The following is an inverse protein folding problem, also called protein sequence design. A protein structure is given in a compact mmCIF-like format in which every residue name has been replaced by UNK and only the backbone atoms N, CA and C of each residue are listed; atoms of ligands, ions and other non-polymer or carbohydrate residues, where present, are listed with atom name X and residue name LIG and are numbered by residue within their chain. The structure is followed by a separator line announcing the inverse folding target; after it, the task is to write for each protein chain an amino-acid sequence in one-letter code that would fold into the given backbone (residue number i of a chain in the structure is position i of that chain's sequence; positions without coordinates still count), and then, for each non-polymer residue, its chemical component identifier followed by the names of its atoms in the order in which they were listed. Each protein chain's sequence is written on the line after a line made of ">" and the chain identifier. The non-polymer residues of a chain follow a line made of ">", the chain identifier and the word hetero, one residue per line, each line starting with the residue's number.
data_IF_250567763600
#
_entry.id   IF_250567763600
#
_cell.length_a   1.000
_cell.length_b   1.000
_cell.length_c   1.000
_cell.angle_alpha   90.00
_cell.angle_beta   90.00
_cell.angle_gamma   90.00
#
_symmetry.space_group_name_H-M   'P 1'
#
loop_
_entity.id
_entity.type
_entity.pdbx_description
1 polymer ?
#
# COMPACT_ATOMS: atom_id res chain seq x y z
N UNK A 1 8.99 22.05 -17.60
CA UNK A 1 8.70 20.63 -17.20
C UNK A 1 7.71 19.88 -16.58
N UNK A 2 7.13 18.93 -16.69
CA UNK A 2 5.74 18.42 -15.69
C UNK A 2 6.11 18.65 -14.29
N UNK A 3 5.45 19.32 -13.42
CA UNK A 3 5.31 19.40 -11.97
C UNK A 3 5.25 18.32 -11.27
N UNK A 4 5.86 16.90 -11.72
CA UNK A 4 5.66 15.17 -11.51
C UNK A 4 5.28 15.27 -10.17
N UNK A 5 6.21 15.69 -9.31
CA UNK A 5 5.63 15.78 -7.81
C UNK A 5 4.25 16.26 -7.53
N UNK A 6 3.35 17.04 -8.06
CA UNK A 6 2.12 17.26 -8.53
C UNK A 6 1.37 16.31 -8.12
N UNK A 7 1.94 16.42 -9.79
CA UNK A 7 0.74 14.84 -10.73
C UNK A 7 0.62 13.54 -9.78
N UNK A 8 1.99 13.25 -9.34
CA UNK A 8 2.22 12.18 -8.36
C UNK A 8 0.93 12.41 -6.88
N UNK A 9 1.60 13.15 -6.31
CA UNK A 9 0.44 13.39 -5.39
C UNK A 9 -0.94 14.40 -5.23
N UNK A 10 -1.10 14.41 -6.53
CA UNK A 10 -3.14 13.84 -7.09
C UNK A 10 -3.07 12.64 -7.29
N UNK A 11 -2.59 12.16 -7.94
CA UNK A 11 -2.94 10.62 -7.88
C UNK A 11 -2.97 9.92 -6.91
N UNK A 12 -1.44 10.04 -6.40
CA UNK A 12 -2.30 9.56 -4.19
C UNK A 12 -3.28 9.72 -3.33
N UNK A 13 -3.70 10.90 -3.90
CA UNK A 13 -5.26 11.38 -3.21
C UNK A 13 -6.05 10.81 -4.07
N UNK A 14 -6.59 11.20 -5.09
CA UNK A 14 -7.16 10.00 -5.86
C UNK A 14 -7.43 8.91 -5.55
N UNK A 15 -6.46 7.76 -5.11
CA UNK A 15 -6.34 6.85 -5.20
C UNK A 15 -6.53 6.17 -3.14
N UNK A 16 -6.30 7.64 -2.74
CA UNK A 16 -7.12 7.22 -1.22
C UNK A 16 -8.22 7.43 -1.80
N UNK A 17 -9.01 8.65 -1.91
CA UNK A 17 -10.20 9.21 -1.63
C UNK A 17 -11.44 8.71 -2.67
N UNK A 18 -11.18 8.77 -3.79
CA UNK A 18 -12.22 8.71 -4.54
C UNK A 18 -11.87 7.19 -5.57
N UNK A 19 -11.01 6.25 -5.36
CA UNK A 19 -10.97 5.14 -6.14
C UNK A 19 -11.33 4.05 -4.82
N UNK A 20 -12.42 2.98 -5.58
CA UNK A 20 -13.01 2.13 -5.41
C UNK A 20 -12.36 0.88 -4.91
N UNK A 21 -10.81 0.98 -5.78
CA UNK A 21 -9.66 0.12 -5.48
C UNK A 21 -10.20 -0.56 -3.96
N UNK A 22 -9.76 -1.94 -3.99
CA UNK A 22 -9.13 -2.47 -2.65
C UNK A 22 -7.73 -2.09 -1.56
N UNK A 23 -8.02 -2.30 -0.39
CA UNK A 23 -6.38 -2.20 0.14
C UNK A 23 -5.71 -3.07 -0.56
N UNK A 24 -5.22 -3.86 -0.92
CA UNK A 24 -4.89 -5.23 -1.53
C UNK A 24 -4.26 -4.13 -2.83
N UNK A 25 -5.22 -3.62 -3.60
CA UNK A 25 -4.49 -2.94 -5.68
C UNK A 25 -3.86 -2.12 -4.78
N UNK A 26 -4.49 -0.78 -3.82
CA UNK A 26 -3.51 0.39 -3.60
C UNK A 26 -2.20 -0.13 -3.02
N UNK A 27 -2.00 -1.12 -2.32
CA UNK A 27 -0.55 -1.71 -1.22
C UNK A 27 0.09 -2.17 -2.53
N UNK A 28 -0.39 -2.96 -3.69
CA UNK A 28 0.70 -3.40 -4.91
C UNK A 28 0.99 -2.18 -6.30
N UNK A 29 -0.17 -1.16 -5.78
CA UNK A 29 0.59 0.29 -6.75
C UNK A 29 1.31 0.71 -5.62
N UNK A 30 1.04 1.03 -4.99
CA UNK A 30 2.55 1.71 -4.02
C UNK A 30 3.76 1.35 -3.93
N UNK A 31 3.80 -0.25 -3.94
CA UNK A 31 5.02 -0.40 -4.48
C UNK A 31 5.79 0.00 -5.75
N UNK A 32 4.57 -0.56 -6.90
CA UNK A 32 4.89 -0.62 -8.13
C UNK A 32 5.48 0.32 -8.68
N UNK A 33 5.03 1.45 -8.16
CA UNK A 33 4.69 3.33 -8.57
C UNK A 33 5.96 3.86 -7.59
N UNK A 34 6.18 2.94 -6.45
CA UNK A 34 6.90 3.95 -5.46
C UNK A 34 6.24 5.51 -4.79
N UNK A 35 4.80 5.12 -4.48
CA UNK A 35 4.31 5.93 -4.03
C UNK A 35 4.04 6.33 -2.36
N UNK A 36 5.01 6.81 -2.00
CA UNK A 36 4.70 6.48 -0.39
C UNK A 36 4.48 7.80 0.42
N UNK A 37 3.16 7.88 0.12
CA UNK A 37 2.22 8.68 0.95
C UNK A 37 0.92 7.47 0.39
N UNK A 38 0.90 7.00 -0.38
CA UNK A 38 -0.23 5.74 -0.40
C UNK A 38 0.26 4.38 0.39
N UNK A 39 1.08 4.15 0.27
CA UNK A 39 1.98 3.24 0.94
C UNK A 39 1.53 3.30 2.68
N UNK A 40 2.24 4.41 3.15
CA UNK A 40 2.25 4.98 4.23
C UNK A 40 0.51 5.10 4.95
N UNK A 41 -0.64 5.33 3.71
CA UNK A 41 -1.75 5.43 4.05
C UNK A 41 -2.47 4.12 3.94
N UNK A 42 -1.77 2.74 3.35
CA UNK A 42 -2.28 1.87 3.36
C UNK A 42 -1.99 0.65 4.91
N UNK A 43 -0.65 0.93 4.63
CA UNK A 43 0.05 0.38 6.20
C UNK A 43 -0.86 1.27 7.09
N UNK A 44 -1.34 2.62 7.26
CA UNK A 44 -1.91 2.82 8.53
C UNK A 44 -3.10 2.04 8.70
N UNK A 45 -4.05 1.41 7.40
CA UNK A 45 -5.38 0.70 7.73
C UNK A 45 -5.09 -0.71 7.68
N UNK A 46 -3.94 -0.84 8.28
CA UNK A 46 -4.08 -2.38 8.61
C UNK A 46 -3.85 -2.26 10.25
N UNK A 47 -4.97 -3.02 10.74
CA UNK A 47 -4.65 -2.97 12.38
C UNK A 47 -4.92 -3.97 12.60
N UNK A 48 -5.54 -5.29 12.14
CA UNK A 48 -5.08 -6.94 12.40
C UNK A 48 -4.87 -7.72 12.06
N UNK A 49 -4.61 -9.00 11.81
CA UNK A 49 -4.34 -10.30 11.59
C UNK A 49 -5.14 -10.17 10.14
N UNK A 50 -6.61 -10.06 10.31
CA UNK A 50 -7.39 -10.33 9.12
C UNK A 50 -7.04 -9.02 8.25
N UNK A 51 -7.05 -8.14 8.29
CA UNK A 51 -6.78 -7.16 6.89
C UNK A 51 -5.18 -7.35 6.43
N UNK A 52 -4.07 -7.96 6.88
CA UNK A 52 -2.72 -8.58 6.33
C UNK A 52 -3.10 -9.64 5.74
N UNK A 53 -4.22 -10.53 6.31
CA UNK A 53 -4.63 -12.01 4.95
C UNK A 53 -5.25 -11.69 4.06
N UNK A 54 -6.13 -10.42 3.78
CA UNK A 54 -6.48 -9.85 3.01
C UNK A 54 -5.84 -8.83 1.98
N UNK A 55 -4.89 -8.38 2.31
CA UNK A 55 -3.69 -7.37 1.43
C UNK A 55 -2.47 -8.63 1.32
N UNK A 56 -1.99 -10.12 1.50
CA UNK A 56 -1.52 -10.47 1.29
C UNK A 56 -1.52 -11.43 -0.34
N UNK A 57 -0.43 -11.04 -0.87
CA UNK A 57 -1.03 -12.14 -2.60
C UNK A 57 -0.43 -13.31 -1.87
N UNK A 58 -1.54 -14.23 -3.29
CA UNK A 58 -1.25 -15.70 -2.86
C UNK A 58 0.20 -16.37 -3.38
N UNK A 59 1.03 -15.52 -4.08
CA UNK A 59 2.29 -15.41 -4.16
C UNK A 59 3.06 -14.18 -3.98
N UNK A 60 3.49 -14.02 -2.44
CA UNK A 60 4.10 -13.16 -1.60
C UNK A 60 5.40 -12.61 -2.40
N UNK A 61 5.75 -13.73 -3.11
CA UNK A 61 7.31 -13.10 -4.26
C UNK A 61 6.93 -12.20 -5.55
N UNK A 62 5.76 -11.68 -5.88
CA UNK A 62 5.61 -10.87 -6.69
C UNK A 62 5.10 -9.39 -6.44
N UNK A 63 5.25 -9.32 -4.68
CA UNK A 63 4.90 -8.24 -4.03
C UNK A 63 6.07 -7.30 -4.07
N UNK A 64 6.15 -6.27 -4.14
CA UNK A 64 7.32 -5.07 -3.53
C UNK A 64 7.95 -5.53 -2.08
N UNK A 65 9.27 -5.87 -2.02
CA UNK A 65 9.59 -5.79 -0.94
C UNK A 65 9.98 -5.03 0.53
N UNK A 66 9.63 -4.40 0.29
CA UNK A 66 9.43 -3.21 1.01
C UNK A 66 8.52 -3.06 1.68
N UNK A 67 7.21 -3.40 1.07
CA UNK A 67 6.12 -3.55 1.27
C UNK A 67 5.85 -5.02 2.20
N UNK A 68 6.63 -5.76 2.32
CA UNK A 68 6.66 -7.47 2.53
C UNK A 68 7.17 -7.57 3.85
N UNK A 69 8.20 -6.34 3.81
CA UNK A 69 8.66 -6.18 4.84
C UNK A 69 8.03 -5.64 6.06
N UNK A 70 7.43 -4.46 5.45
CA UNK A 70 6.45 -3.42 6.27
C UNK A 70 5.26 -4.11 6.71
N UNK A 71 4.62 -5.09 5.97
CA UNK A 71 3.65 -5.95 6.34
C UNK A 71 4.10 -7.30 7.25
N UNK A 72 5.22 -7.58 7.19
CA UNK A 72 5.96 -8.41 8.55
C UNK A 72 6.18 -8.36 9.63
N UNK A 73 6.66 -6.74 9.40
CA UNK A 73 6.59 -6.02 10.74
C UNK A 73 5.66 -5.46 12.11
N UNK A 74 4.03 -5.58 10.86
CA UNK A 74 3.36 -5.41 11.75
C UNK A 74 2.70 -6.95 11.99
N UNK A 75 3.06 -7.91 11.36
CA UNK A 75 2.51 -9.13 11.88
C UNK A 75 2.92 -9.28 12.95
N UNK A 76 4.40 -9.37 13.40
CA UNK A 76 4.94 -9.23 14.86
C UNK A 76 4.41 -8.48 15.41
N UNK A 77 3.98 -7.19 15.51
CA UNK A 77 3.04 -6.44 16.46
C UNK A 77 1.80 -6.60 16.77
N UNK A 78 1.04 -7.53 15.94
CA UNK A 78 -0.40 -7.19 16.04
C UNK A 78 -0.73 -8.34 16.53
N UNK A 79 -1.37 -8.40 17.99
CA UNK A 79 -1.79 -9.53 18.49
C UNK A 79 -2.90 -10.43 18.16
#
# INVERSE_FOLDING_TARGET
>A
MLDTPKIVKKCEEFLVKESKKGLKEKLEMAGSYRLEELNKMCLGQIKSRADISSVISEDPKGMDNEILAELLKKALILN
#
